data_IF_174207914378
#
_entry.id   IF_174207914378
#
_cell.length_a   1.000
_cell.length_b   1.000
_cell.length_c   1.000
_cell.angle_alpha   90.00
_cell.angle_beta   90.00
_cell.angle_gamma   90.00
#
_symmetry.space_group_name_H-M   'P 1'
#
loop_
_entity.id
_entity.type
_entity.pdbx_description
1 polymer ?
#
# COMPACT_ATOMS: atom_id res chain seq x y z
N UNK A 1 2.86 26.13 23.92
CA UNK A 1 3.56 25.15 23.36
C UNK A 1 4.82 24.71 22.77
N UNK A 2 6.04 24.21 23.43
CA UNK A 2 7.42 24.40 23.83
C UNK A 2 8.00 24.77 21.86
N UNK A 3 7.94 25.86 21.29
CA UNK A 3 9.12 26.11 19.96
C UNK A 3 10.46 25.59 20.25
N UNK A 4 10.15 23.79 20.75
CA UNK A 4 11.68 23.41 20.48
C UNK A 4 12.40 23.07 19.03
N UNK A 5 13.55 23.86 18.93
CA UNK A 5 14.04 23.93 17.77
C UNK A 5 15.23 22.84 17.69
N UNK A 6 15.01 22.45 16.22
CA UNK A 6 16.03 21.11 15.85
C UNK A 6 17.39 21.61 16.48
N UNK A 7 18.23 20.11 17.35
CA UNK A 7 19.58 20.65 17.66
C UNK A 7 20.43 21.20 16.28
N UNK A 8 21.34 21.38 16.77
CA UNK A 8 22.90 22.03 15.77
C UNK A 8 22.89 20.27 14.61
N UNK A 9 22.97 19.10 15.62
CA UNK A 9 23.42 18.01 15.02
C UNK A 9 22.65 17.46 14.55
N UNK A 10 20.94 17.69 14.42
CA UNK A 10 19.83 17.27 13.33
C UNK A 10 19.88 18.33 12.43
N UNK A 11 20.20 19.63 12.65
CA UNK A 11 20.12 20.29 11.72
C UNK A 11 21.04 20.68 10.33
N UNK A 12 22.46 19.71 10.36
CA UNK A 12 23.14 19.15 10.17
C UNK A 12 23.37 17.92 9.21
N UNK A 13 22.41 17.48 10.26
CA UNK A 13 22.09 15.55 9.70
C UNK A 13 21.18 15.67 8.95
N UNK A 14 20.27 16.19 8.89
CA UNK A 14 18.92 16.57 7.86
C UNK A 14 18.68 17.94 6.90
N UNK A 15 20.05 18.83 6.96
CA UNK A 15 20.30 19.87 5.83
C UNK A 15 19.58 19.64 4.59
N UNK A 16 20.22 18.77 4.19
CA UNK A 16 19.51 18.27 2.42
C UNK A 16 17.82 17.87 2.73
N UNK A 17 17.57 17.35 3.33
CA UNK A 17 16.17 16.94 3.75
C UNK A 17 15.32 18.72 3.99
N UNK A 18 15.91 19.14 4.78
CA UNK A 18 14.95 20.74 5.34
C UNK A 18 15.47 21.60 3.86
N UNK A 19 16.45 21.85 3.25
CA UNK A 19 15.74 22.45 2.14
C UNK A 19 14.95 22.23 0.98
N UNK A 20 14.59 20.82 1.41
CA UNK A 20 13.50 20.45 0.05
C UNK A 20 12.06 20.57 0.65
N UNK A 21 11.91 20.40 1.78
CA UNK A 21 10.84 20.58 2.59
C UNK A 21 10.40 21.60 3.18
N UNK A 22 11.91 22.29 3.93
CA UNK A 22 11.86 23.19 5.31
C UNK A 22 11.99 23.04 6.40
N UNK A 23 12.45 24.08 7.70
CA UNK A 23 12.60 23.39 8.73
C UNK A 23 11.11 23.47 9.55
N UNK A 24 10.12 23.79 9.15
CA UNK A 24 9.05 23.58 9.71
C UNK A 24 8.74 21.94 9.89
N UNK A 25 8.89 21.70 8.55
CA UNK A 25 8.20 20.55 8.04
C UNK A 25 9.12 19.15 8.38
N UNK A 26 10.50 19.56 8.53
CA UNK A 26 10.71 18.50 9.76
C UNK A 26 11.05 18.59 10.70
N UNK A 27 10.40 19.58 11.73
CA UNK A 27 10.10 19.67 12.96
C UNK A 27 9.23 19.01 13.18
N UNK A 28 8.13 19.32 12.52
CA UNK A 28 6.74 18.05 12.54
C UNK A 28 6.89 16.73 12.37
N UNK A 29 8.08 16.14 11.25
CA UNK A 29 8.16 14.82 11.40
C UNK A 29 8.79 14.06 12.38
N UNK A 30 9.96 15.45 13.47
CA UNK A 30 10.72 14.87 14.66
C UNK A 30 9.69 14.71 15.57
N UNK A 31 8.81 15.11 15.71
CA UNK A 31 7.79 15.26 16.85
C UNK A 31 6.29 14.18 16.81
N UNK A 32 6.29 13.34 15.17
CA UNK A 32 5.84 12.29 14.90
C UNK A 32 5.68 10.98 15.46
N UNK A 33 4.78 10.70 16.04
CA UNK A 33 4.86 8.76 16.56
C UNK A 33 4.01 8.16 15.43
N UNK A 34 4.61 7.08 14.66
CA UNK A 34 4.31 6.32 13.81
C UNK A 34 4.37 5.07 14.31
N UNK A 35 2.65 4.38 14.12
CA UNK A 35 2.78 2.67 14.28
C UNK A 35 2.70 2.01 13.00
N UNK A 36 3.67 0.92 13.03
CA UNK A 36 4.09 0.00 12.09
C UNK A 36 3.08 -1.33 12.59
N UNK A 37 1.89 -1.73 11.73
CA UNK A 37 1.40 -3.39 11.65
C UNK A 37 1.76 -4.06 11.02
N UNK A 38 2.85 -5.43 11.32
CA UNK A 38 3.06 -5.75 10.54
C UNK A 38 4.26 -6.18 9.21
N UNK A 39 5.04 -6.96 9.66
CA UNK A 39 6.46 -7.01 8.92
C UNK A 39 6.65 -7.60 8.17
N UNK A 40 6.55 -7.26 6.66
CA UNK A 40 6.99 -7.52 5.55
C UNK A 40 8.26 -7.06 4.82
N UNK A 41 8.71 -7.48 3.75
CA UNK A 41 9.93 -6.48 2.90
C UNK A 41 9.62 -5.29 2.46
N UNK A 42 7.94 -5.01 1.90
CA UNK A 42 7.64 -3.33 1.34
C UNK A 42 7.55 -2.71 2.64
N UNK A 43 7.07 -3.10 3.82
CA UNK A 43 6.58 -2.70 4.83
C UNK A 43 8.55 -2.17 6.16
N UNK A 44 9.57 -3.14 5.37
CA UNK A 44 10.48 -3.04 6.25
C UNK A 44 11.55 -1.73 5.11
N UNK A 45 10.98 -1.79 3.62
CA UNK A 45 11.79 -0.21 3.28
C UNK A 45 10.60 0.94 3.59
N UNK A 46 9.73 0.69 3.56
CA UNK A 46 8.85 1.66 4.64
C UNK A 46 9.33 2.44 5.72
N UNK A 47 9.67 1.22 6.79
CA UNK A 47 10.51 1.56 7.78
C UNK A 47 11.56 2.61 7.95
N UNK A 48 12.48 1.95 7.10
CA UNK A 48 13.84 2.19 6.68
C UNK A 48 13.86 3.69 6.17
N UNK A 49 13.13 4.28 5.31
CA UNK A 49 12.57 5.54 4.29
C UNK A 49 11.92 6.81 5.71
N UNK A 50 11.20 6.14 6.77
CA UNK A 50 10.34 6.84 7.58
C UNK A 50 11.92 7.26 8.49
N UNK A 51 12.57 5.99 8.94
CA UNK A 51 13.50 6.19 10.23
C UNK A 51 14.66 7.36 9.43
N UNK A 52 14.77 7.23 8.19
CA UNK A 52 15.50 7.97 7.83
C UNK A 52 15.38 9.33 7.01
N UNK A 53 13.86 9.52 7.46
CA UNK A 53 13.69 11.30 7.35
C UNK A 53 13.58 11.65 8.48
N UNK A 54 13.78 10.88 9.47
CA UNK A 54 13.95 11.96 11.30
C UNK A 54 12.60 11.78 11.49
N UNK A 55 11.39 11.05 11.84
CA UNK A 55 10.17 10.73 12.61
C UNK A 55 10.79 10.50 14.20
N UNK A 56 9.77 11.06 14.97
CA UNK A 56 10.02 10.90 16.25
C UNK A 56 10.18 9.88 16.94
N UNK A 57 9.36 8.86 16.33
CA UNK A 57 9.24 7.60 16.54
C UNK A 57 8.67 6.65 16.33
N UNK A 58 8.80 5.20 15.68
CA UNK A 58 8.71 4.29 15.12
C UNK A 58 8.07 3.10 16.29
N UNK A 59 7.13 2.82 15.99
CA UNK A 59 6.54 1.58 16.65
C UNK A 59 6.17 0.48 15.85
N UNK A 60 6.99 -0.90 15.84
CA UNK A 60 6.79 -1.88 15.28
C UNK A 60 6.05 -3.10 16.24
N UNK A 61 4.85 -3.51 15.35
CA UNK A 61 3.42 -4.25 15.92
C UNK A 61 4.08 -5.30 14.79
N UNK A 62 4.52 -6.84 15.42
CA UNK A 62 4.57 -7.67 14.23
C UNK A 62 3.13 -8.87 14.94
N UNK A 63 2.41 -8.57 15.66
CA UNK A 63 1.34 -9.60 15.90
C UNK A 63 0.73 -9.72 14.83
N UNK A 64 0.81 -10.60 13.67
CA UNK A 64 -0.08 -11.78 13.01
C UNK A 64 -1.28 -11.47 13.35
N UNK A 65 -2.55 -11.00 13.14
CA UNK A 65 -3.36 -11.10 11.75
C UNK A 65 -4.40 -9.66 11.57
N UNK A 66 -4.47 -10.23 10.17
CA UNK A 66 -5.44 -8.94 9.82
C UNK A 66 -4.97 -7.79 8.61
N UNK A 67 -5.06 -7.79 7.00
CA UNK A 67 -4.87 -6.97 6.51
C UNK A 67 -6.58 -6.24 6.94
N UNK A 68 -6.42 -4.76 6.10
CA UNK A 68 -7.59 -3.71 6.18
C UNK A 68 -8.83 -4.42 5.13
N UNK A 69 -9.91 -4.80 5.61
CA UNK A 69 -10.61 -5.17 4.52
C UNK A 69 -11.70 -3.70 3.76
N UNK A 70 -11.69 -3.33 2.36
CA UNK A 70 -12.36 -2.55 2.18
C UNK A 70 -13.92 -3.10 1.23
N UNK A 71 -15.06 -2.68 1.64
CA UNK A 71 -15.91 -2.91 1.35
C UNK A 71 -16.32 -3.28 -0.33
N UNK A 72 -16.65 -4.26 -0.28
CA UNK A 72 -17.00 -4.64 -1.93
C UNK A 72 -18.06 -3.69 -3.04
N UNK A 73 -18.57 -2.44 -1.80
CA UNK A 73 -19.63 -1.89 -2.61
C UNK A 73 -19.43 -0.36 -3.10
N UNK A 74 -18.04 0.33 -2.96
CA UNK A 74 -18.00 1.29 -3.67
C UNK A 74 -16.56 1.11 -4.57
N UNK A 75 -17.14 0.90 -5.88
CA UNK A 75 -15.53 0.83 -7.17
C UNK A 75 -16.07 1.60 -8.27
N UNK A 76 -14.79 2.85 -8.44
CA UNK A 76 -15.08 3.30 -9.79
C UNK A 76 -15.61 2.23 -11.09
N UNK A 77 -15.27 2.90 -12.35
CA UNK A 77 -15.62 1.92 -13.53
C UNK A 77 -14.46 1.89 -14.13
N UNK A 78 -13.23 2.62 -13.82
CA UNK A 78 -12.14 2.00 -14.09
C UNK A 78 -11.27 1.65 -13.05
N UNK A 79 -11.03 0.57 -12.17
CA UNK A 79 -10.16 0.08 -11.26
C UNK A 79 -9.16 -1.48 -12.30
N UNK A 80 -8.06 -0.79 -11.60
CA UNK A 80 -6.95 -1.90 -12.12
C UNK A 80 -7.21 -3.07 -12.18
N UNK A 81 -7.08 -4.30 -13.01
CA UNK A 81 -7.72 -5.77 -13.17
C UNK A 81 -6.85 -6.40 -11.45
N UNK A 82 -5.56 -5.37 -11.62
CA UNK A 82 -4.63 -6.17 -10.21
C UNK A 82 -5.60 -6.13 -8.60
N UNK A 83 -6.45 -5.00 -8.78
CA UNK A 83 -7.29 -4.59 -7.47
C UNK A 83 -8.41 -6.22 -7.44
N UNK A 84 -9.05 -6.42 -8.58
CA UNK A 84 -10.04 -7.19 -8.45
C UNK A 84 -9.55 -8.52 -8.51
N UNK A 85 -8.40 -8.91 -8.96
CA UNK A 85 -7.53 -10.03 -8.85
C UNK A 85 -7.34 -9.93 -7.03
N UNK A 86 -6.60 -9.53 -6.76
CA UNK A 86 -6.51 -9.71 -5.20
C UNK A 86 -7.53 -9.60 -4.34
N UNK A 87 -8.73 -8.92 -4.76
CA UNK A 87 -10.11 -9.02 -3.62
C UNK A 87 -10.68 -10.21 -3.96
N UNK A 88 -10.14 -11.28 -4.96
CA UNK A 88 -10.32 -12.77 -5.03
C UNK A 88 -9.83 -13.73 -4.35
N UNK A 89 -8.70 -13.54 -4.29
CA UNK A 89 -7.46 -13.99 -3.16
C UNK A 89 -7.63 -14.11 -1.69
N UNK A 90 -8.31 -12.66 -1.55
CA UNK A 90 -8.26 -12.69 -0.01
C UNK A 90 -10.14 -13.21 0.31
N UNK A 91 -10.60 -12.86 -0.57
CA UNK A 91 -11.89 -14.04 -0.52
C UNK A 91 -11.58 -15.59 -0.32
N UNK A 92 -10.89 -16.06 -0.84
CA UNK A 92 -10.48 -17.27 -1.03
C UNK A 92 -9.50 -17.53 0.62
N UNK A 93 -8.41 -16.88 0.97
CA UNK A 93 -8.14 -17.01 1.97
C UNK A 93 -9.24 -16.85 2.94
N UNK A 94 -10.22 -16.28 3.56
CA UNK A 94 -10.71 -16.16 4.43
C UNK A 94 -12.00 -17.27 4.01
N UNK A 95 -12.55 -18.04 3.06
CA UNK A 95 -13.13 -19.05 3.35
C UNK A 95 -12.72 -20.47 3.15
N UNK A 96 -11.54 -20.39 2.95
CA UNK A 96 -10.46 -21.75 3.13
C UNK A 96 -9.46 -21.43 4.52
N UNK A 97 -9.48 -20.18 5.14
CA UNK A 97 -9.03 -20.24 6.33
C UNK A 97 -7.62 -20.32 6.31
N UNK A 98 -6.83 -19.41 5.47
CA UNK A 98 -5.17 -19.46 5.25
C UNK A 98 -5.20 -18.50 5.41
N UNK A 99 -3.81 -18.25 5.74
CA UNK A 99 -3.06 -16.62 6.08
C UNK A 99 -3.08 -16.29 4.82
N UNK A 100 -2.86 -15.08 4.64
CA UNK A 100 -2.29 -14.19 3.28
C UNK A 100 -1.31 -14.10 2.96
N UNK A 101 -1.41 -15.18 1.78
CA UNK A 101 -0.27 -15.50 0.71
C UNK A 101 -0.21 -16.59 1.05
N UNK A 102 -0.36 -17.70 1.96
CA UNK A 102 -0.49 -18.91 1.68
C UNK A 102 -1.65 -19.42 0.79
N UNK A 103 -0.80 -19.41 -0.64
CA UNK A 103 -1.52 -19.84 -1.61
C UNK A 103 -0.32 -20.51 -2.52
N UNK A 104 -1.19 -21.51 -3.53
CA UNK A 104 -0.49 -22.02 -4.69
C UNK A 104 -1.12 -22.16 -5.72
N UNK A 105 -0.55 -22.88 -7.25
CA UNK A 105 -1.33 -22.55 -8.31
C UNK A 105 -1.96 -24.25 -7.91
N UNK A 106 -2.03 -25.21 -7.06
CA UNK A 106 -3.40 -25.90 -6.94
C UNK A 106 -4.50 -25.08 -6.59
N UNK A 107 -4.51 -23.98 -6.20
CA UNK A 107 -5.86 -23.21 -5.73
C UNK A 107 -6.69 -22.66 -7.01
N UNK A 108 -6.21 -22.92 -8.06
CA UNK A 108 -6.70 -22.00 -8.90
C UNK A 108 -7.91 -22.26 -9.26
N UNK A 109 -8.25 -23.71 -9.51
CA UNK A 109 -9.88 -24.02 -9.64
C UNK A 109 -10.43 -23.63 -8.51
N UNK A 110 -10.18 -23.07 -7.45
CA UNK A 110 -11.01 -23.15 -6.50
C UNK A 110 -11.02 -21.40 -6.64
N UNK A 111 -9.90 -20.92 -6.70
CA UNK A 111 -10.27 -19.28 -7.15
C UNK A 111 -10.63 -18.95 -8.34
N UNK A 112 -10.52 -19.63 -9.25
CA UNK A 112 -11.89 -18.94 -10.44
C UNK A 112 -13.15 -19.66 -10.55
N UNK A 113 -13.31 -20.26 -9.53
CA UNK A 113 -14.97 -20.58 -9.15
C UNK A 113 -15.22 -19.51 -8.19
N UNK A 114 -14.93 -18.95 -7.45
CA UNK A 114 -15.05 -18.11 -6.40
C UNK A 114 -14.93 -16.72 -7.25
N UNK A 115 -13.72 -16.45 -7.97
CA UNK A 115 -13.77 -15.64 -8.99
C UNK A 115 -15.36 -15.13 -9.75
N UNK A 116 -15.37 -16.43 -10.24
CA UNK A 116 -17.20 -16.24 -11.29
C UNK A 116 -18.13 -15.98 -10.57
N UNK A 117 -18.12 -16.98 -8.70
CA UNK A 117 -19.58 -16.72 -7.94
C UNK A 117 -19.36 -14.58 -7.52
N UNK A 118 -18.36 -14.33 -7.17
CA UNK A 118 -18.03 -12.86 -6.87
C UNK A 118 -18.41 -12.08 -7.83
N UNK A 119 -18.08 -12.26 -9.47
CA UNK A 119 -18.75 -11.58 -10.51
C UNK A 119 -20.10 -11.78 -10.64
N UNK A 120 -20.67 -12.28 -10.44
CA UNK A 120 -21.97 -13.17 -10.32
C UNK A 120 -22.76 -12.31 -9.17
N UNK A 121 -22.37 -11.58 -7.93
CA UNK A 121 -22.94 -11.09 -7.00
C UNK A 121 -22.38 -10.13 -6.98
N UNK A 122 -21.07 -9.12 -7.25
CA UNK A 122 -21.11 -8.14 -7.35
C UNK A 122 -20.74 -7.16 -8.51
N UNK A 123 -21.20 -7.46 -9.62
CA UNK A 123 -20.94 -6.81 -11.12
C UNK A 123 -19.68 -6.83 -12.04
N UNK A 124 -18.46 -7.05 -11.04
CA UNK A 124 -17.32 -7.08 -12.61
C UNK A 124 -17.20 -7.56 -13.34
N UNK A 125 -17.38 -7.26 -14.37
CA UNK A 125 -17.50 -8.34 -15.67
C UNK A 125 -15.76 -9.22 -15.08
N UNK A 126 -15.68 -11.22 -15.65
CA UNK A 126 -14.91 -11.72 -15.45
C UNK A 126 -13.68 -11.24 -16.21
N UNK A 127 -13.98 -10.41 -16.93
CA UNK A 127 -12.86 -9.82 -18.67
C UNK A 127 -12.17 -8.85 -17.22
N UNK A 128 -12.50 -8.31 -16.64
CA UNK A 128 -11.81 -7.08 -16.15
C UNK A 128 -10.71 -8.49 -14.86
N UNK A 129 -10.79 -9.89 -14.54
CA UNK A 129 -9.96 -10.23 -14.14
C UNK A 129 -9.32 -11.85 -14.62
N UNK A 130 -8.05 -11.81 -15.70
CA UNK A 130 -7.60 -12.60 -16.24
C UNK A 130 -7.70 -13.77 -15.85
N UNK A 131 -7.40 -14.99 -16.43
CA UNK A 131 -6.88 -16.17 -15.84
C UNK A 131 -5.40 -16.14 -15.45
N UNK A 132 -4.47 -15.94 -16.50
CA UNK A 132 -3.15 -15.80 -16.46
C UNK A 132 -3.00 -14.58 -15.01
N UNK A 133 -3.66 -14.07 -14.63
CA UNK A 133 -3.38 -12.66 -13.44
C UNK A 133 -3.53 -13.69 -12.36
N UNK A 134 -4.60 -14.19 -12.11
CA UNK A 134 -4.70 -14.68 -10.76
C UNK A 134 -3.51 -16.09 -10.74
N UNK A 135 -3.20 -16.67 -12.10
CA UNK A 135 -2.30 -17.77 -11.77
C UNK A 135 -1.11 -17.46 -11.50
N UNK A 136 -0.72 -16.29 -11.78
CA UNK A 136 0.11 -15.72 -11.67
C UNK A 136 0.99 -14.97 -10.27
N UNK A 137 -0.58 -14.62 -9.64
CA UNK A 137 -0.73 -14.32 -8.73
C UNK A 137 -0.46 -15.40 -7.03
N UNK A 138 -1.11 -16.80 -7.84
CA UNK A 138 -1.10 -18.06 -6.79
C UNK A 138 0.29 -18.40 -7.29
N UNK A 139 0.76 -18.54 -8.04
CA UNK A 139 2.32 -18.85 -8.39
C UNK A 139 3.46 -18.81 -7.65
N UNK A 140 3.30 -17.48 -6.93
CA UNK A 140 4.33 -16.62 -6.47
C UNK A 140 3.85 -15.73 -5.39
N UNK A 141 3.80 -16.09 -4.39
CA UNK A 141 3.54 -14.84 -3.07
C UNK A 141 4.76 -14.38 -2.43
N UNK A 142 5.95 -14.94 -2.80
CA UNK A 142 7.40 -13.91 -2.84
C UNK A 142 7.22 -12.66 -3.03
N UNK A 143 7.66 -11.85 -2.34
CA UNK A 143 8.13 -10.83 -2.75
C UNK A 143 9.54 -10.77 -3.18
N UNK A 144 9.35 -9.47 -4.17
CA UNK A 144 10.53 -9.15 -4.68
C UNK A 144 11.08 -8.33 -4.58
N UNK A 145 12.74 -7.71 -3.87
CA UNK A 145 12.99 -7.15 -3.31
C UNK A 145 13.07 -5.77 -3.98
N UNK A 146 12.96 -5.07 -5.13
CA UNK A 146 12.96 -4.40 -6.11
C UNK A 146 11.38 -3.71 -6.07
N UNK A 147 10.37 -4.90 -6.12
CA UNK A 147 9.06 -4.11 -5.62
C UNK A 147 9.02 -3.78 -4.08
N UNK A 148 9.73 -3.75 -3.30
CA UNK A 148 9.33 -3.82 -1.96
C UNK A 148 9.94 -2.46 -1.82
N UNK A 149 11.42 -2.15 -2.18
CA UNK A 149 12.09 -0.87 -2.29
C UNK A 149 11.26 0.12 -2.82
N UNK A 150 10.51 0.13 -3.96
CA UNK A 150 9.88 0.74 -4.95
C UNK A 150 8.42 1.24 -4.10
N UNK A 151 7.70 0.36 -3.78
CA UNK A 151 6.23 0.54 -3.33
C UNK A 151 6.40 1.13 -1.67
N UNK A 152 7.32 0.89 -1.12
CA UNK A 152 7.77 1.12 0.04
C UNK A 152 8.41 2.61 0.28
N UNK A 153 9.29 2.79 -1.05
CA UNK A 153 9.57 4.35 -1.48
C UNK A 153 8.30 5.22 -1.56
N UNK A 154 7.95 4.97 -1.84
CA UNK A 154 6.48 5.61 -2.43
C UNK A 154 5.30 5.91 -1.34
N UNK A 155 5.13 4.66 -0.44
CA UNK A 155 4.37 4.81 0.66
C UNK A 155 5.25 5.71 1.50
N UNK A 156 6.15 5.80 2.15
CA UNK A 156 6.94 6.23 2.83
C UNK A 156 6.96 8.04 2.38
N UNK A 157 7.02 8.54 1.45
CA UNK A 157 7.18 9.79 1.08
C UNK A 157 5.66 10.16 0.92
N UNK A 158 4.93 9.40 0.90
CA UNK A 158 3.10 9.96 1.02
C UNK A 158 2.83 10.09 2.87
N UNK A 159 3.26 9.55 3.41
CA UNK A 159 3.28 9.24 5.00
C UNK A 159 4.15 10.66 5.28
N UNK A 160 5.44 10.94 4.75
CA UNK A 160 6.21 12.04 5.12
C UNK A 160 5.31 13.85 4.31
N UNK A 161 4.91 13.41 3.12
CA UNK A 161 3.64 14.43 2.64
C UNK A 161 2.65 14.85 3.56
N UNK A 162 1.97 13.74 4.26
CA UNK A 162 0.59 14.07 4.74
C UNK A 162 0.93 14.34 6.50
N UNK A 163 2.09 13.80 6.78
CA UNK A 163 2.55 14.70 8.22
C UNK A 163 3.38 16.05 8.22
N UNK A 164 4.14 15.86 6.97
CA UNK A 164 5.08 17.50 6.79
C UNK A 164 3.79 18.37 6.44
N UNK A 165 2.71 18.31 5.73
CA UNK A 165 2.23 19.03 4.81
C UNK A 165 2.74 20.07 3.39
N UNK A 166 3.95 19.52 3.15
CA UNK A 166 4.86 19.82 2.38
C UNK A 166 4.19 18.80 0.99
N UNK A 167 4.40 19.44 -0.04
CA UNK A 167 2.97 18.40 -1.58
C UNK A 167 2.01 17.67 -1.40
N UNK A 168 1.51 17.86 -2.43
CA UNK A 168 0.36 16.80 -2.21
C UNK A 168 0.54 15.83 -2.18
N UNK A 169 -0.48 14.97 -1.57
CA UNK A 169 -0.67 13.65 -1.03
C UNK A 169 -1.59 12.99 -2.46
N UNK A 170 -0.79 11.87 -2.90
CA UNK A 170 -1.64 10.70 -3.82
C UNK A 170 -2.83 11.09 -3.87
N UNK A 171 -3.70 10.74 -4.62
CA UNK A 171 -5.72 10.38 -4.23
C UNK A 171 -5.71 9.35 -5.26
N UNK A 172 -6.51 8.05 -4.68
CA UNK A 172 -5.91 7.65 -3.03
C UNK A 172 -5.42 6.30 -3.40
N UNK A 173 -4.96 5.76 -4.69
CA UNK A 173 -4.19 3.95 -4.70
C UNK A 173 -3.28 4.96 -5.67
N UNK A 174 -2.39 4.04 -5.67
CA UNK A 174 -0.53 3.64 -6.78
C UNK A 174 -0.77 2.67 -6.81
N UNK A 175 -0.59 2.12 -8.18
CA UNK A 175 -0.44 0.58 -8.30
C UNK A 175 1.00 0.75 -9.07
N UNK A 176 1.62 -0.87 -9.03
CA UNK A 176 2.75 -0.72 -10.16
C UNK A 176 2.74 -2.08 -10.73
N UNK A 177 3.33 -1.97 -11.46
CA UNK A 177 3.21 -3.14 -12.36
C UNK A 177 4.96 -3.59 -12.50
N UNK A 178 5.41 -4.62 -11.79
CA UNK A 178 7.20 -5.05 -12.24
C UNK A 178 7.36 -5.61 -13.87
N UNK A 179 6.47 -6.19 -14.60
CA UNK A 179 6.64 -6.60 -15.95
C UNK A 179 7.24 -5.32 -16.63
N UNK A 180 5.92 -4.57 -17.11
CA UNK A 180 6.40 -2.77 -18.00
C UNK A 180 6.93 -2.01 -17.28
N UNK A 181 7.28 -1.76 -15.49
CA UNK A 181 7.61 -0.89 -14.74
C UNK A 181 6.63 0.60 -14.70
N UNK A 182 5.44 0.00 -14.83
CA UNK A 182 4.88 1.31 -14.81
C UNK A 182 4.16 1.46 -13.32
N UNK A 183 4.09 2.69 -12.83
CA UNK A 183 2.99 3.32 -11.80
C UNK A 183 1.90 3.93 -12.37
N UNK A 184 1.11 3.67 -12.08
CA UNK A 184 -0.27 4.75 -12.22
C UNK A 184 -1.04 4.66 -10.39
N UNK A 185 -1.56 6.28 -10.68
CA UNK A 185 -2.29 6.70 -9.67
C UNK A 185 -4.19 6.64 -10.24
N UNK A 186 -4.48 6.53 -9.05
CA UNK A 186 -5.95 6.14 -9.31
C UNK A 186 -6.36 6.88 -8.09
N UNK A 187 -7.97 7.69 -8.75
CA UNK A 187 -8.35 8.50 -7.32
C UNK A 187 -9.78 7.83 -7.21
N UNK A 188 -10.15 6.79 -6.58
CA UNK A 188 -11.05 6.00 -6.33
C UNK A 188 -12.14 6.80 -5.61
N UNK A 189 -12.40 8.21 -4.86
CA UNK A 189 -12.83 8.62 -3.90
C UNK A 189 -14.63 9.09 -4.71
N UNK A 190 -14.61 9.68 -5.69
CA UNK A 190 -15.55 9.81 -6.94
C UNK A 190 -16.87 8.33 -7.02
N UNK A 191 -17.86 8.57 -6.16
CA UNK A 191 -18.80 7.59 -6.73
C UNK A 191 -20.48 8.33 -7.11
N UNK A 192 -20.67 9.25 -7.31
CA UNK A 192 -21.55 10.06 -7.44
C UNK A 192 -21.06 11.41 -8.08
N UNK A 193 -21.50 11.16 -9.92
CA UNK A 193 -22.32 12.54 -10.60
C UNK A 193 -22.62 12.01 -11.73
N UNK A 194 -23.85 11.56 -11.88
CA UNK A 194 -24.73 11.52 -13.30
C UNK A 194 -25.77 10.74 -12.50
N UNK A 195 -27.10 11.74 -12.07
CA UNK A 195 -28.37 11.84 -12.14
C UNK A 195 -28.68 12.12 -13.80
#
# INVERSE_FOLDING_TARGET
MGNEELTEQETALYDRQIRVWGVDAQRRLSKSHILVSGLRGTVVEFCKNIVLAGVGSLTLNDDRPDAIAIPWRSLPKRVSKLYFAMRVLERFEEAEGRNPGETSTADLPIVLKLRKDLCEAHSPSEAQIPDSLLERLLASTTEFPPVCAIIGGILGQEVIKAISGKGDPLKNFFFFDAVDGKGIIEDISNTNTHS
#
